data_IF_349194585774
#
_entry.id   IF_349194585774
#
_cell.length_a   1.000
_cell.length_b   1.000
_cell.length_c   1.000
_cell.angle_alpha   90.00
_cell.angle_beta   90.00
_cell.angle_gamma   90.00
#
_symmetry.space_group_name_H-M   'P 1'
#
loop_
_entity.id
_entity.type
_entity.pdbx_description
1 polymer ?
#
# COMPACT_ATOMS: atom_id res chain seq x y z
N UNK A 1 -58.60 18.41 32.29
CA UNK A 1 -57.70 18.64 31.51
C UNK A 1 -56.51 17.85 31.79
N UNK A 2 -56.68 16.84 30.59
CA UNK A 2 -55.63 15.81 30.73
C UNK A 2 -55.54 15.34 28.94
N UNK A 3 -54.85 16.68 28.72
CA UNK A 3 -54.09 16.66 27.24
C UNK A 3 -53.27 17.32 26.40
N UNK A 4 -52.23 17.52 27.31
CA UNK A 4 -50.99 18.37 26.96
C UNK A 4 -49.64 18.02 27.25
N UNK A 5 -49.73 16.59 27.98
CA UNK A 5 -48.39 15.99 28.45
C UNK A 5 -47.65 14.87 27.53
N UNK A 6 -47.70 14.63 26.47
CA UNK A 6 -47.72 13.71 25.36
C UNK A 6 -47.51 14.03 23.56
N UNK A 7 -46.45 14.78 23.81
CA UNK A 7 -45.69 14.92 22.66
C UNK A 7 -44.33 15.16 22.51
N UNK A 8 -43.75 15.32 23.69
CA UNK A 8 -42.29 14.96 24.06
C UNK A 8 -41.56 13.86 23.25
N UNK A 9 -41.79 13.59 21.76
CA UNK A 9 -40.81 12.75 21.16
C UNK A 9 -39.38 12.21 22.16
N UNK A 10 -39.86 11.44 22.47
CA UNK A 10 -38.66 11.18 23.47
C UNK A 10 -37.47 11.05 22.52
N UNK A 11 -36.43 11.70 22.17
CA UNK A 11 -35.79 11.44 21.32
C UNK A 11 -34.94 10.56 21.81
N UNK A 12 -34.73 9.39 21.89
CA UNK A 12 -33.21 8.78 21.84
C UNK A 12 -31.99 8.52 21.41
N UNK A 13 -31.62 9.05 22.50
CA UNK A 13 -29.83 9.93 21.82
C UNK A 13 -29.72 8.32 21.54
N UNK A 14 -28.58 8.69 20.35
CA UNK A 14 -27.85 7.84 19.95
C UNK A 14 -26.86 6.70 21.12
N UNK A 15 -25.93 7.28 22.05
CA UNK A 15 -25.94 6.38 23.08
C UNK A 15 -26.58 7.16 24.21
N UNK A 16 -26.77 6.52 25.17
CA UNK A 16 -27.96 6.93 26.56
C UNK A 16 -26.46 7.42 27.11
N UNK A 17 -26.87 9.05 27.35
CA UNK A 17 -26.29 9.77 28.95
C UNK A 17 -25.53 10.39 28.34
N UNK A 18 -25.27 10.28 26.09
CA UNK A 18 -24.28 11.09 25.69
C UNK A 18 -25.77 11.82 24.68
N UNK A 19 -25.15 13.39 24.40
CA UNK A 19 -25.50 14.13 23.43
C UNK A 19 -25.07 13.24 22.19
N UNK A 20 -25.72 13.80 20.86
CA UNK A 20 -25.48 13.13 19.71
C UNK A 20 -24.18 13.90 19.10
N UNK A 21 -24.80 14.58 19.03
CA UNK A 21 -22.74 15.05 18.86
C UNK A 21 -21.00 14.74 19.14
N UNK A 22 -21.47 14.76 20.79
CA UNK A 22 -20.12 13.55 21.24
C UNK A 22 -20.85 12.41 20.72
N UNK A 23 -21.91 11.62 20.89
CA UNK A 23 -21.99 10.73 20.48
C UNK A 23 -21.41 10.25 19.07
N UNK A 24 -21.89 10.89 18.35
CA UNK A 24 -21.03 11.05 16.53
C UNK A 24 -19.35 10.92 16.80
N UNK A 25 -18.97 11.43 17.60
CA UNK A 25 -17.41 11.73 17.18
C UNK A 25 -16.84 10.55 18.18
N UNK A 26 -17.33 9.79 18.76
CA UNK A 26 -17.12 8.54 19.31
C UNK A 26 -17.15 7.60 18.30
N UNK A 27 -18.64 7.67 17.80
CA UNK A 27 -18.51 6.98 16.41
C UNK A 27 -17.54 6.69 15.77
N UNK A 28 -17.13 7.89 15.15
CA UNK A 28 -16.40 8.07 14.06
C UNK A 28 -15.12 7.44 14.07
N UNK A 29 -14.43 7.79 15.09
CA UNK A 29 -13.11 6.83 15.66
C UNK A 29 -12.80 5.85 15.87
N UNK A 30 -14.42 5.02 15.33
CA UNK A 30 -14.58 3.71 15.03
C UNK A 30 -13.77 3.11 14.10
N UNK A 31 -13.00 2.24 13.76
CA UNK A 31 -12.12 1.70 12.47
C UNK A 31 -13.63 1.02 11.09
N UNK A 32 -13.09 1.27 10.13
CA UNK A 32 -14.07 1.48 9.33
C UNK A 32 -14.34 0.19 9.12
N UNK A 33 -13.57 -1.05 9.52
CA UNK A 33 -13.92 -2.83 9.63
C UNK A 33 -15.06 -2.80 10.64
N UNK A 34 -15.40 -2.27 11.34
CA UNK A 34 -16.57 -1.87 12.50
C UNK A 34 -17.78 -1.75 11.77
N UNK A 35 -17.75 -0.49 10.98
CA UNK A 35 -18.93 0.12 10.43
C UNK A 35 -20.24 -1.01 10.45
N UNK A 36 -20.10 -2.26 9.63
CA UNK A 36 -21.02 -3.13 9.80
C UNK A 36 -21.34 -3.95 10.68
N UNK A 37 -20.55 -3.58 12.17
CA UNK A 37 -21.36 -3.67 13.53
C UNK A 37 -22.53 -2.93 13.94
N UNK A 38 -21.58 -1.61 13.76
CA UNK A 38 -21.96 -0.31 14.47
C UNK A 38 -23.66 0.18 13.59
N UNK A 39 -23.59 -0.80 12.35
CA UNK A 39 -25.18 -0.42 11.64
C UNK A 39 -26.20 -1.45 12.35
N UNK A 40 -25.57 -2.14 12.76
CA UNK A 40 -26.15 -3.79 13.51
C UNK A 40 -26.94 -3.41 15.02
N UNK A 41 -26.26 -2.33 15.73
CA UNK A 41 -26.92 -1.82 17.08
C UNK A 41 -27.95 -1.37 16.59
N UNK A 42 -28.79 -0.57 16.28
CA UNK A 42 -30.08 0.46 15.98
C UNK A 42 -30.08 0.54 14.54
N UNK A 43 -31.39 1.05 14.53
CA UNK A 43 -32.00 1.95 13.26
C UNK A 43 -31.51 3.12 13.22
N UNK A 44 -31.45 3.85 14.24
CA UNK A 44 -30.89 5.41 13.99
C UNK A 44 -29.01 4.82 14.17
N UNK A 45 -28.76 4.37 14.85
CA UNK A 45 -26.90 3.91 14.73
C UNK A 45 -27.13 3.67 13.18
N UNK A 46 -27.54 2.92 11.96
CA UNK A 46 -27.40 2.73 10.56
C UNK A 46 -27.84 3.85 10.43
N UNK A 47 -28.64 4.37 10.37
CA UNK A 47 -29.30 5.66 9.70
C UNK A 47 -28.05 6.70 10.25
N UNK A 48 -27.55 7.41 10.87
CA UNK A 48 -26.26 8.11 11.30
C UNK A 48 -25.14 7.73 10.59
N UNK A 49 -24.93 6.59 10.74
CA UNK A 49 -23.65 6.00 10.08
C UNK A 49 -23.42 6.17 8.61
N UNK A 50 -24.97 5.92 8.05
CA UNK A 50 -24.98 5.55 6.50
C UNK A 50 -25.53 7.95 6.21
N UNK A 51 -25.41 8.51 6.97
CA UNK A 51 -25.83 9.75 6.93
C UNK A 51 -24.58 10.66 6.22
N UNK A 52 -24.74 11.57 5.45
CA UNK A 52 -23.90 12.79 4.87
C UNK A 52 -23.04 13.40 5.92
N UNK A 53 -23.63 13.19 7.11
CA UNK A 53 -22.81 14.37 8.29
C UNK A 53 -21.63 13.65 9.05
N UNK A 54 -21.78 12.30 9.14
CA UNK A 54 -21.17 11.49 9.63
C UNK A 54 -19.89 10.76 8.83
N UNK A 55 -19.81 11.25 7.38
CA UNK A 55 -18.76 10.53 6.34
C UNK A 55 -17.99 12.37 6.17
N UNK A 56 -19.04 13.44 6.39
CA UNK A 56 -17.92 14.50 6.75
C UNK A 56 -17.23 14.58 7.90
N UNK A 57 -17.80 14.14 8.64
CA UNK A 57 -17.21 14.27 10.40
C UNK A 57 -16.09 13.57 9.99
N UNK A 58 -16.08 12.21 9.68
CA UNK A 58 -14.92 11.18 9.57
C UNK A 58 -14.19 11.42 8.44
N UNK A 59 -14.16 12.09 7.39
CA UNK A 59 -13.84 12.80 6.22
C UNK A 59 -12.22 14.13 7.55
N UNK A 60 -13.20 15.10 8.10
CA UNK A 60 -12.99 16.08 8.94
C UNK A 60 -11.76 15.40 9.90
N UNK A 61 -12.25 14.51 10.75
CA UNK A 61 -11.28 13.84 11.87
C UNK A 61 -10.37 13.19 10.95
N UNK A 62 -9.92 12.92 9.72
CA UNK A 62 -9.00 12.08 8.77
C UNK A 62 -8.89 10.92 9.35
N UNK A 63 -9.87 9.79 10.22
CA UNK A 63 -10.10 8.51 10.51
C UNK A 63 -10.39 7.79 9.55
N UNK A 64 -9.86 7.38 9.46
CA UNK A 64 -9.72 5.86 8.25
C UNK A 64 -9.61 4.26 9.20
N UNK A 65 -9.07 4.32 10.14
CA UNK A 65 -8.02 2.97 10.45
C UNK A 65 -6.63 2.90 9.21
N UNK A 66 -6.32 1.89 9.48
CA UNK A 66 -5.04 1.43 9.55
C UNK A 66 -5.03 0.62 8.23
N UNK A 67 -5.00 1.11 7.17
CA UNK A 67 -5.23 0.03 6.10
C UNK A 67 -4.01 -0.24 5.22
N UNK A 68 -3.91 -1.47 4.97
CA UNK A 68 -2.80 -2.29 3.96
C UNK A 68 -3.15 -2.73 2.53
N UNK A 69 -3.07 -1.77 1.26
CA UNK A 69 -3.49 -1.99 0.21
C UNK A 69 -2.86 -2.92 -0.12
N UNK A 70 -3.64 -4.02 -1.14
CA UNK A 70 -2.63 -5.13 -1.63
C UNK A 70 -3.43 -5.62 -3.30
N UNK A 71 -2.54 -5.55 -3.92
CA UNK A 71 -2.99 -6.45 -5.27
C UNK A 71 -1.50 -7.61 -5.84
N UNK A 72 -2.50 -8.49 -5.79
CA UNK A 72 -2.00 -9.83 -6.37
C UNK A 72 -2.20 -10.14 -7.91
N UNK A 73 -1.31 -11.03 -8.45
CA UNK A 73 -0.92 -11.40 -9.71
C UNK A 73 -2.25 -12.02 -10.09
N UNK A 74 -3.00 -12.62 -9.74
CA UNK A 74 -4.16 -13.59 -10.02
C UNK A 74 -5.61 -12.57 -9.16
N UNK A 75 -5.81 -11.58 -8.37
CA UNK A 75 -6.40 -10.56 -8.01
C UNK A 75 -7.14 -9.91 -9.02
N UNK A 76 -8.01 -9.84 -9.11
CA UNK A 76 -8.97 -9.38 -10.09
C UNK A 76 -9.37 -7.78 -9.79
N UNK A 77 -8.75 -7.42 -8.12
CA UNK A 77 -9.42 -6.55 -7.52
C UNK A 77 -8.28 -5.78 -6.57
N UNK A 78 -8.11 -4.45 -6.16
CA UNK A 78 -7.51 -4.06 -5.31
C UNK A 78 -8.20 -5.03 -3.88
N UNK A 79 -7.82 -5.46 -2.65
CA UNK A 79 -8.15 -5.77 -1.65
C UNK A 79 -7.52 -4.65 -0.68
N UNK A 80 -8.08 -4.14 0.44
CA UNK A 80 -7.80 -3.83 1.49
C UNK A 80 -7.95 -4.52 3.31
N UNK A 81 -6.55 -4.46 3.90
CA UNK A 81 -6.81 -5.24 5.04
C UNK A 81 -6.89 -4.09 6.40
N UNK A 82 -8.06 -4.09 7.02
CA UNK A 82 -8.14 -2.93 8.34
C UNK A 82 -7.40 -4.15 9.57
N UNK A 83 -6.47 -3.62 9.96
CA UNK A 83 -5.29 -3.98 10.49
C UNK A 83 -6.04 -3.92 12.20
N UNK A 84 -6.95 -3.22 12.23
CA UNK A 84 -7.45 -3.05 13.79
C UNK A 84 -9.01 -4.08 14.15
N UNK A 85 -9.65 -4.05 13.15
CA UNK A 85 -10.67 -4.47 12.38
C UNK A 85 -10.49 -6.44 12.32
N UNK A 86 -8.89 -6.51 11.93
CA UNK A 86 -8.46 -7.95 11.40
C UNK A 86 -9.65 -8.68 10.11
N UNK A 87 -9.55 -7.51 9.41
CA UNK A 87 -10.90 -7.79 8.01
C UNK A 87 -10.52 -7.35 6.69
N UNK A 88 -10.42 -8.10 5.88
CA UNK A 88 -10.19 -7.92 4.46
C UNK A 88 -11.24 -7.50 3.82
N UNK A 89 -11.08 -6.46 2.84
CA UNK A 89 -12.71 -5.81 2.31
C UNK A 89 -12.17 -5.88 0.73
N UNK A 90 -12.74 -6.15 -0.19
CA UNK A 90 -12.08 -5.72 -1.75
C UNK A 90 -12.83 -4.79 -2.18
N UNK A 91 -11.93 -3.63 -2.64
CA UNK A 91 -11.92 -1.86 -3.28
C UNK A 91 -12.84 -2.66 -4.40
N UNK A 92 -13.67 -1.38 -5.10
CA UNK A 92 -14.05 -1.38 -6.21
C UNK A 92 -13.62 -1.09 -7.63
N UNK A 93 -14.04 -1.60 -8.43
CA UNK A 93 -12.78 -2.08 -9.58
C UNK A 93 -12.46 -0.60 -9.92
N UNK A 94 -11.07 -0.75 -9.95
CA UNK A 94 -10.42 0.79 -10.69
C UNK A 94 -10.54 1.03 -11.64
N UNK A 95 -10.62 2.71 -11.98
CA UNK A 95 -11.72 3.24 -13.27
C UNK A 95 -10.28 3.31 -14.29
N UNK A 96 -9.07 2.70 -14.68
CA UNK A 96 -8.07 3.05 -15.51
C UNK A 96 -8.52 3.11 -16.88
N UNK A 97 -7.89 3.67 -17.84
CA UNK A 97 -8.14 4.05 -19.44
C UNK A 97 -7.65 2.33 -19.72
N UNK A 98 -8.53 1.84 -20.52
CA UNK A 98 -8.18 0.51 -21.10
C UNK A 98 -7.92 -0.81 -19.75
N UNK A 99 -8.77 -0.51 -18.83
CA UNK A 99 -8.96 -1.44 -17.82
C UNK A 99 -9.93 -2.07 -17.28
N UNK A 100 -10.97 -3.11 -18.37
CA UNK A 100 -12.02 -3.40 -18.28
C UNK A 100 -11.59 -4.65 -17.28
N UNK A 101 -12.48 -5.91 -16.81
CA UNK A 101 -12.01 -6.70 -16.09
C UNK A 101 -11.09 -8.26 -16.76
N UNK A 102 -10.60 -7.60 -17.41
CA UNK A 102 -9.83 -8.60 -18.08
C UNK A 102 -8.71 -8.23 -18.24
N UNK A 103 -8.12 -6.96 -18.32
CA UNK A 103 -6.82 -5.92 -18.42
C UNK A 103 -6.06 -5.72 -17.00
N UNK A 104 -5.11 -6.10 -17.12
CA UNK A 104 -4.08 -6.63 -16.23
C UNK A 104 -2.81 -5.23 -16.33
N UNK A 105 -2.82 -4.43 -14.96
CA UNK A 105 -1.80 -3.26 -14.71
C UNK A 105 -0.55 -4.02 -14.38
N UNK A 106 0.87 -3.48 -14.84
CA UNK A 106 1.85 -4.21 -14.40
C UNK A 106 2.91 -3.14 -14.13
N UNK A 107 3.98 -3.09 -13.31
CA UNK A 107 5.31 -2.06 -13.24
C UNK A 107 4.31 -0.57 -12.85
N UNK A 108 3.41 -0.19 -12.23
CA UNK A 108 2.99 0.81 -11.47
C UNK A 108 3.78 0.79 -10.37
N UNK A 109 3.25 2.22 -9.79
CA UNK A 109 3.29 2.58 -8.28
C UNK A 109 2.24 2.77 -7.46
N UNK A 110 2.17 2.56 -5.99
CA UNK A 110 1.39 2.62 -5.42
C UNK A 110 1.64 3.63 -4.52
N UNK A 111 1.06 4.35 -3.43
CA UNK A 111 1.62 5.56 -2.38
C UNK A 111 0.22 5.85 -1.63
N UNK A 112 0.02 5.88 -0.51
CA UNK A 112 -0.55 6.91 0.04
C UNK A 112 0.01 8.41 0.29
N UNK A 113 -1.07 9.11 0.52
CA UNK A 113 -0.68 10.68 0.70
C UNK A 113 -1.98 11.37 1.18
N UNK A 114 -2.21 12.21 2.24
CA UNK A 114 -2.83 12.92 2.95
C UNK A 114 -4.50 12.03 2.86
N UNK A 115 -4.36 10.64 3.34
CA UNK A 115 -5.74 9.90 3.54
C UNK A 115 -6.04 9.75 2.59
N UNK A 116 -5.75 9.56 0.93
CA UNK A 116 -5.84 9.04 -0.17
C UNK A 116 -5.51 7.83 -0.55
N UNK A 117 -5.26 6.85 -1.27
CA UNK A 117 -4.45 5.53 -1.79
C UNK A 117 -4.43 5.78 -3.29
N UNK A 118 -2.92 5.85 -3.80
CA UNK A 118 -2.62 6.50 -5.29
C UNK A 118 -2.56 5.45 -5.98
N UNK A 119 -2.66 4.37 -7.07
CA UNK A 119 -2.21 4.10 -8.22
C UNK A 119 -1.69 4.74 -9.44
N UNK A 120 -0.29 4.57 -9.67
CA UNK A 120 -0.09 5.56 -10.54
C UNK A 120 0.92 4.90 -11.25
N UNK A 121 0.62 4.90 -12.77
CA UNK A 121 1.09 4.69 -14.05
C UNK A 121 1.28 3.23 -14.32
N UNK A 122 2.14 2.94 -14.94
CA UNK A 122 2.51 1.24 -15.14
C UNK A 122 2.02 0.86 -16.56
N UNK A 123 1.27 -0.30 -16.83
CA UNK A 123 1.24 -0.75 -18.15
C UNK A 123 0.52 -1.67 -18.37
N UNK A 124 -0.69 -1.61 -19.32
CA UNK A 124 -1.90 -2.17 -19.55
C UNK A 124 -1.00 -3.67 -19.77
N UNK A 125 -1.35 -4.91 -19.69
CA UNK A 125 -1.12 -6.22 -20.41
C UNK A 125 -2.09 -6.98 -20.52
N UNK A 126 -2.81 -6.52 -22.13
CA UNK A 126 -3.64 -7.94 -22.94
C UNK A 126 -3.22 -8.33 -23.60
N UNK A 127 -3.71 -8.65 -24.13
CA UNK A 127 -3.45 -10.03 -25.58
C UNK A 127 -3.10 -8.92 -27.07
N UNK A 128 -4.07 -7.65 -26.73
CA UNK A 128 -4.43 -7.13 -27.99
C UNK A 128 -3.94 -6.10 -27.77
N UNK A 129 -3.92 -4.79 -27.09
CA UNK A 129 -2.91 -3.84 -26.62
C UNK A 129 -2.15 -4.09 -25.52
N UNK A 130 -1.10 -3.85 -25.27
CA UNK A 130 -0.19 -3.03 -24.39
C UNK A 130 -0.14 -1.48 -24.76
N UNK A 131 -0.23 -1.06 -23.49
CA UNK A 131 0.47 0.30 -22.92
C UNK A 131 0.85 1.33 -21.92
N UNK A 132 1.55 1.91 -21.80
CA UNK A 132 2.20 2.66 -20.72
C UNK A 132 1.37 3.53 -20.28
N UNK A 133 1.26 3.72 -19.22
CA UNK A 133 0.33 4.84 -18.55
C UNK A 133 1.05 6.08 -18.12
N UNK A 134 0.09 6.96 -18.21
CA UNK A 134 0.49 8.61 -17.14
C UNK A 134 -0.96 8.59 -16.23
N UNK A 135 -1.84 7.57 -16.62
CA UNK A 135 -2.37 7.54 -15.52
C UNK A 135 -2.42 7.69 -13.77
N UNK A 136 -2.97 8.50 -13.22
CA UNK A 136 -3.36 8.47 -11.52
C UNK A 136 -4.71 7.85 -11.08
N UNK A 137 -4.75 6.94 -10.43
CA UNK A 137 -6.26 6.33 -10.20
C UNK A 137 -6.02 6.78 -8.31
N UNK A 138 -7.24 7.78 -7.85
CA UNK A 138 -7.24 7.78 -6.65
C UNK A 138 -8.49 7.30 -5.69
N UNK A 139 -8.16 6.20 -4.98
CA UNK A 139 -9.45 5.92 -3.65
C UNK A 139 -9.43 6.60 -2.79
N UNK A 140 -10.65 7.03 -2.62
CA UNK A 140 -11.25 7.83 -1.48
C UNK A 140 -11.59 6.87 -0.54
N UNK A 141 -10.55 6.27 0.96
CA UNK A 141 -11.17 5.11 1.37
C UNK A 141 -12.92 5.72 2.68
N UNK A 142 -12.70 7.34 2.68
CA UNK A 142 -14.34 7.60 3.22
C UNK A 142 -15.53 7.42 2.24
N UNK A 143 -15.51 7.57 1.34
CA UNK A 143 -16.29 7.33 -0.11
C UNK A 143 -16.67 6.28 -0.58
N UNK A 144 -15.41 5.44 -0.25
CA UNK A 144 -15.22 4.12 -0.72
C UNK A 144 -15.07 4.12 -2.68
N UNK A 145 -14.45 5.16 -3.07
CA UNK A 145 -14.85 5.41 -4.60
C UNK A 145 -13.43 5.51 -5.07
N UNK A 146 -13.22 5.24 -6.41
CA UNK A 146 -11.93 5.86 -7.15
C UNK A 146 -12.32 6.74 -7.75
N UNK A 147 -11.83 7.89 -8.40
CA UNK A 147 -11.87 8.83 -8.85
C UNK A 147 -10.02 9.08 -9.66
N UNK A 148 -10.50 9.66 -10.94
CA UNK A 148 -8.74 9.85 -11.85
C UNK A 148 -8.51 11.58 -11.48
N UNK A 149 -7.24 11.46 -10.79
CA UNK A 149 -6.56 12.72 -11.12
C UNK A 149 -5.60 13.19 -11.90
N UNK A 150 -5.20 13.94 -11.98
CA UNK A 150 -4.02 14.87 -13.00
C UNK A 150 -3.63 13.70 -13.59
N UNK A 151 -3.04 13.48 -14.84
CA UNK A 151 -1.75 12.85 -15.44
C UNK A 151 -0.85 13.17 -15.30
N UNK A 152 0.06 12.12 -15.19
CA UNK A 152 1.51 12.55 -14.75
C UNK A 152 1.42 12.77 -16.40
N UNK A 153 2.99 14.08 -16.47
CA UNK A 153 3.24 14.49 -17.81
C UNK A 153 3.69 13.50 -18.50
N UNK A 154 4.53 12.46 -18.30
CA UNK A 154 5.03 11.17 -18.90
C UNK A 154 4.29 10.24 -18.15
N UNK A 155 4.15 9.16 -19.50
CA UNK A 155 3.65 7.73 -19.36
C UNK A 155 4.84 7.37 -18.84
N UNK A 156 4.98 6.27 -18.18
CA UNK A 156 5.95 5.29 -17.18
C UNK A 156 6.01 4.23 -16.36
N UNK A 157 6.53 3.16 -16.59
CA UNK A 157 6.81 2.03 -15.89
C UNK A 157 7.64 1.99 -14.90
N UNK A 158 7.93 1.62 -14.16
CA UNK A 158 9.10 0.63 -13.12
C UNK A 158 9.91 1.87 -12.57
N UNK A 159 8.83 3.12 -12.17
CA UNK A 159 9.82 4.39 -11.71
C UNK A 159 9.79 3.92 -10.41
N UNK A 160 10.65 5.33 -9.34
CA UNK A 160 10.84 5.55 -8.37
C UNK A 160 9.48 6.54 -7.69
N UNK A 161 8.75 5.62 -6.72
CA UNK A 161 7.41 6.40 -6.11
C UNK A 161 7.71 7.12 -4.67
N UNK A 162 7.24 8.00 -3.97
CA UNK A 162 7.28 8.20 -2.69
C UNK A 162 6.40 9.39 -2.28
N UNK A 163 6.20 9.44 -0.94
CA UNK A 163 5.00 10.33 -0.62
C UNK A 163 5.95 11.09 0.94
N UNK A 164 6.25 12.41 0.71
CA UNK A 164 6.94 13.18 1.21
C UNK A 164 6.39 14.40 1.52
N UNK A 165 5.97 15.01 3.29
CA UNK A 165 5.79 16.20 3.17
C UNK A 165 4.21 16.18 2.33
N UNK A 166 2.91 15.21 2.13
CA UNK A 166 1.88 15.27 1.56
C UNK A 166 2.12 15.74 0.19
N UNK A 167 2.96 15.34 -0.70
CA UNK A 167 3.22 15.14 -1.93
C UNK A 167 3.88 13.69 -2.25
N UNK A 168 3.98 13.32 -3.68
CA UNK A 168 4.07 12.45 -4.51
C UNK A 168 5.26 12.79 -5.20
N UNK A 169 6.23 12.33 -5.09
CA UNK A 169 7.21 12.52 -5.77
C UNK A 169 8.04 11.75 -6.84
N UNK A 170 8.18 11.38 -8.15
CA UNK A 170 8.32 10.35 -8.90
C UNK A 170 9.82 10.35 -9.69
N UNK A 171 10.47 9.44 -9.93
CA UNK A 171 11.65 9.46 -10.42
C UNK A 171 11.92 8.34 -11.35
N UNK A 172 12.32 8.64 -12.58
CA UNK A 172 12.71 7.46 -14.10
C UNK A 172 11.83 7.00 -14.31
N UNK A 173 12.47 5.30 -14.25
CA UNK A 173 11.46 4.47 -15.06
C UNK A 173 11.48 5.10 -16.31
N UNK A 174 11.01 4.33 -17.58
CA UNK A 174 11.04 3.86 -18.96
C UNK A 174 9.60 4.30 -19.36
N UNK A 175 9.28 3.37 -20.50
CA UNK A 175 8.13 3.77 -21.74
C UNK A 175 9.03 2.82 -22.97
N UNK A 176 7.74 2.71 -23.84
CA UNK A 176 8.55 1.58 -24.78
C UNK A 176 9.71 2.48 -26.09
N UNK A 177 9.29 3.63 -25.95
CA UNK A 177 10.02 4.61 -27.10
C UNK A 177 10.98 5.06 -26.23
N UNK A 178 11.41 4.62 -25.26
CA UNK A 178 13.18 4.78 -24.45
C UNK A 178 13.10 4.06 -23.21
N UNK A 179 13.20 2.92 -23.81
CA UNK A 179 13.64 1.80 -22.84
C UNK A 179 14.48 1.64 -22.22
N UNK A 180 15.37 2.69 -22.50
CA UNK A 180 16.84 3.48 -22.00
C UNK A 180 16.88 3.93 -20.48
N UNK A 181 15.49 4.63 -20.50
CA UNK A 181 14.83 5.08 -18.97
C UNK A 181 15.24 6.73 -19.07
N UNK A 182 14.54 7.65 -18.19
CA UNK A 182 14.31 9.35 -18.14
C UNK A 182 15.06 9.24 -17.36
N UNK A 183 15.05 10.50 -17.36
CA UNK A 183 15.84 11.48 -16.37
C UNK A 183 15.00 12.58 -15.82
N UNK A 184 13.88 12.29 -16.22
CA UNK A 184 12.44 12.99 -15.76
C UNK A 184 12.66 13.10 -14.35
N UNK A 185 12.00 13.59 -13.62
CA UNK A 185 11.37 13.67 -12.02
C UNK A 185 10.43 14.70 -12.08
N UNK A 186 8.94 13.98 -11.11
CA UNK A 186 8.08 14.98 -11.63
C UNK A 186 7.37 15.19 -9.99
N UNK A 187 6.85 16.35 -9.50
CA UNK A 187 6.28 16.27 -8.12
C UNK A 187 5.03 16.61 -8.08
N UNK A 188 3.81 15.90 -7.11
CA UNK A 188 2.60 15.73 -7.55
C UNK A 188 2.11 16.33 -6.44
N UNK A 189 0.81 17.61 -6.34
CA UNK A 189 0.34 18.42 -5.19
C UNK A 189 -1.12 17.99 -5.61
N UNK A 190 -1.11 17.31 -4.06
CA UNK A 190 -2.92 16.63 -3.84
C UNK A 190 -4.02 17.75 -3.45
N UNK A 191 -3.30 18.94 -2.99
CA UNK A 191 -4.38 19.92 -3.22
C UNK A 191 -4.72 20.78 -4.04
N UNK A 192 -3.68 20.49 -5.67
CA UNK A 192 -4.26 21.55 -6.41
C UNK A 192 -4.15 20.48 -7.60
N UNK A 193 -4.17 19.13 -7.41
CA UNK A 193 -4.06 17.92 -8.60
C UNK A 193 -3.41 18.43 -9.83
N UNK A 194 -2.62 18.79 -9.49
CA UNK A 194 -1.27 19.32 -10.46
C UNK A 194 -0.22 18.48 -10.23
N UNK A 195 0.77 17.90 -11.54
CA UNK A 195 2.31 17.61 -11.88
C UNK A 195 3.27 18.78 -11.73
N UNK A 196 4.14 18.78 -11.29
CA UNK A 196 5.21 19.94 -11.15
C UNK A 196 6.75 19.18 -11.92
N UNK A 197 7.37 19.56 -12.88
CA UNK A 197 8.71 19.22 -12.70
C UNK A 197 9.60 19.59 -11.84
N UNK A 198 10.38 18.62 -11.23
CA UNK A 198 11.68 18.54 -10.36
C UNK A 198 12.52 18.59 -11.16
N UNK A 199 13.88 19.37 -11.12
CA UNK A 199 15.35 19.23 -11.41
C UNK A 199 15.45 18.18 -12.05
N UNK A 200 16.23 17.77 -13.57
CA UNK A 200 16.71 16.68 -13.46
C UNK A 200 17.86 15.77 -13.38
N UNK A 201 17.16 14.55 -12.86
CA UNK A 201 18.22 13.35 -12.53
C UNK A 201 19.57 13.62 -13.03
N UNK A 202 20.73 13.12 -12.37
CA UNK A 202 22.20 13.02 -12.84
C UNK A 202 21.88 11.91 -13.95
N UNK A 203 21.65 11.13 -14.19
CA UNK A 203 21.14 9.93 -15.14
C UNK A 203 19.77 9.18 -15.68
N UNK A 204 19.93 8.84 -16.84
CA UNK A 204 18.75 7.98 -17.10
C UNK A 204 18.31 6.86 -16.22
N UNK A 205 17.48 6.74 -15.45
CA UNK A 205 17.58 5.04 -14.76
C UNK A 205 16.08 4.48 -14.89
N UNK A 206 16.66 2.99 -15.25
CA UNK A 206 15.06 2.19 -15.70
C UNK A 206 15.42 1.04 -14.10
N UNK A 207 13.97 0.48 -13.42
CA UNK A 207 13.51 -0.41 -12.70
C UNK A 207 13.82 0.13 -11.58
N UNK A 208 13.42 1.73 -11.52
CA UNK A 208 13.69 2.65 -10.19
C UNK A 208 12.88 1.49 -8.88
N UNK A 209 13.85 2.07 -7.95
CA UNK A 209 12.84 1.93 -6.38
C UNK A 209 12.77 3.10 -5.87
N UNK A 210 12.12 3.71 -4.94
CA UNK A 210 12.00 4.94 -4.32
C UNK A 210 11.97 4.81 -2.83
N UNK A 211 12.71 5.22 -1.94
CA UNK A 211 12.99 5.48 -0.31
C UNK A 211 12.58 6.83 0.06
N UNK A 212 11.40 7.16 0.83
CA UNK A 212 11.78 8.64 2.01
C UNK A 212 12.07 8.40 2.74
N UNK A 213 12.96 9.22 3.20
CA UNK A 213 13.54 9.31 4.88
C UNK A 213 13.71 11.03 4.98
N UNK A 214 13.15 11.05 6.00
CA UNK A 214 12.90 12.76 6.38
C UNK A 214 12.40 13.44 5.22
N UNK A 215 13.08 14.54 4.71
CA UNK A 215 12.67 15.45 3.62
C UNK A 215 13.77 15.05 2.32
N UNK A 216 13.89 13.50 2.38
CA UNK A 216 14.97 12.93 1.32
C UNK A 216 14.39 12.13 0.74
N UNK A 217 14.74 12.35 -1.00
CA UNK A 217 13.89 10.97 -1.84
C UNK A 217 15.11 10.35 -2.12
N UNK A 218 15.54 8.83 -2.02
CA UNK A 218 16.56 8.43 -2.70
C UNK A 218 15.95 7.04 -3.58
N UNK A 219 16.62 7.75 -4.42
CA UNK A 219 16.42 6.74 -5.89
C UNK A 219 17.08 5.07 -6.46
N UNK A 220 16.82 4.54 -6.01
CA UNK A 220 17.73 3.44 -6.77
C UNK A 220 17.28 2.51 -8.23
N UNK A 221 18.28 2.42 -8.92
CA UNK A 221 17.88 2.18 -10.45
C UNK A 221 19.29 1.72 -11.27
N UNK A 222 18.66 1.42 -12.31
CA UNK A 222 19.77 1.07 -13.65
C UNK A 222 20.40 1.92 -14.13
N UNK A 223 21.04 2.21 -15.25
CA UNK A 223 21.51 3.00 -15.99
C UNK A 223 21.54 2.71 -17.34
N UNK A 224 20.94 1.24 -17.20
CA UNK A 224 20.35 0.79 -18.70
C UNK A 224 19.90 -0.65 -18.18
N UNK A 225 19.14 -1.11 -18.76
CA UNK A 225 17.92 -2.15 -18.36
C UNK A 225 18.77 -3.77 -18.05
N UNK A 226 20.29 -4.02 -18.76
CA UNK A 226 20.49 -5.00 -18.95
C UNK A 226 21.85 -4.87 -18.15
N UNK A 227 21.87 -3.84 -17.23
CA UNK A 227 22.81 -3.28 -16.06
C UNK A 227 22.77 -4.24 -15.12
N UNK A 228 24.03 -4.79 -14.30
CA UNK A 228 24.29 -5.31 -13.33
C UNK A 228 24.31 -4.69 -12.04
N UNK A 229 24.90 -3.53 -11.86
CA UNK A 229 24.92 -2.78 -10.86
C UNK A 229 23.98 -1.72 -10.93
N UNK A 230 23.52 -1.15 -9.66
CA UNK A 230 22.35 -0.58 -9.48
C UNK A 230 23.27 1.20 -8.88
N UNK A 231 22.66 2.35 -9.05
CA UNK A 231 22.83 3.08 -8.96
C UNK A 231 22.14 4.22 -8.12
N UNK A 232 22.50 4.75 -7.19
CA UNK A 232 22.28 5.40 -5.46
C UNK A 232 21.98 6.75 -5.81
N UNK A 233 20.68 7.54 -6.21
CA UNK A 233 21.13 8.87 -6.30
C UNK A 233 19.72 9.15 -5.05
N UNK A 234 20.37 10.67 -4.43
CA UNK A 234 19.37 11.08 -3.81
C UNK A 234 18.97 12.61 -4.14
N UNK A 235 17.88 12.92 -3.86
CA UNK A 235 17.37 13.82 -3.79
C UNK A 235 16.68 14.59 -2.16
N UNK A 236 17.15 15.93 -2.43
CA UNK A 236 17.08 16.73 -0.91
C UNK A 236 15.85 17.74 -1.40
N UNK A 237 14.94 17.83 -0.75
CA UNK A 237 13.72 18.58 -1.23
C UNK A 237 13.93 20.56 -1.03
N UNK A 238 14.47 20.48 0.23
CA UNK A 238 15.06 22.25 0.36
C UNK A 238 15.71 22.66 -0.42
N UNK A 239 17.07 22.01 -0.77
CA UNK A 239 17.46 22.55 -1.98
C UNK A 239 17.32 22.49 -3.72
N UNK A 240 16.60 21.27 -3.82
CA UNK A 240 16.02 21.03 -4.97
C UNK A 240 17.16 20.58 -5.77
N UNK A 241 18.11 19.53 -5.14
CA UNK A 241 19.72 19.41 -5.51
C UNK A 241 19.51 17.69 -5.74
N UNK A 242 19.88 17.04 -6.40
CA UNK A 242 20.06 15.53 -6.69
C UNK A 242 22.06 15.14 -6.32
N UNK A 243 22.10 14.60 -5.69
CA UNK A 243 23.30 14.01 -4.80
C UNK A 243 23.57 12.38 -5.70
N UNK A 244 24.80 12.45 -6.62
CA UNK A 244 25.01 10.92 -6.55
C UNK A 244 26.34 10.01 -5.19
N UNK A 245 25.20 8.70 -5.15
CA UNK A 245 25.95 8.22 -3.66
C UNK A 245 27.03 7.06 -4.53
N UNK A 246 28.02 7.59 -4.17
CA UNK A 246 29.33 6.95 -4.61
C UNK A 246 29.63 5.27 -3.91
N UNK A 247 29.40 5.20 -2.75
CA UNK A 247 29.41 4.01 -1.87
C UNK A 247 28.28 3.94 -0.90
N UNK A 248 27.37 3.61 -1.57
CA UNK A 248 26.20 3.31 -0.79
C UNK A 248 26.22 1.55 -0.57
N UNK A 249 25.86 0.70 0.43
CA UNK A 249 26.04 -0.75 0.86
C UNK A 249 25.24 -1.19 -0.52
N UNK A 250 26.24 -2.23 -1.17
CA UNK A 250 25.56 -3.83 -1.78
C UNK A 250 24.04 -3.94 -1.93
N UNK A 251 23.91 -4.18 -0.15
CA UNK A 251 22.44 -4.40 0.18
C UNK A 251 21.56 -3.59 0.21
N UNK A 252 21.23 -2.30 -0.74
CA UNK A 252 20.25 -1.83 -1.16
C UNK A 252 19.81 -1.53 -2.09
N UNK A 253 19.71 -3.60 -2.71
CA UNK A 253 19.17 -4.05 -3.70
C UNK A 253 17.97 -4.86 -4.36
N UNK A 254 17.19 -4.53 -3.19
CA UNK A 254 15.79 -5.91 -3.00
C UNK A 254 14.30 -4.63 -3.06
N UNK A 255 13.87 -5.20 -4.14
CA UNK A 255 12.26 -4.67 -4.44
C UNK A 255 11.60 -4.91 -3.68
N UNK A 256 11.51 -5.21 -2.44
CA UNK A 256 10.23 -5.66 -1.19
C UNK A 256 11.00 -5.35 0.14
N UNK A 257 11.11 -3.88 0.36
CA UNK A 257 11.16 -2.83 1.92
C UNK A 257 10.22 -2.59 1.74
N UNK A 258 9.92 -2.03 3.51
CA UNK A 258 8.99 -1.34 3.65
C UNK A 258 9.48 -0.10 4.86
N UNK A 259 9.22 0.75 5.21
CA UNK A 259 9.38 1.97 5.86
C UNK A 259 8.32 2.11 7.08
N UNK A 260 8.65 2.11 8.01
CA UNK A 260 8.05 2.32 9.69
C UNK A 260 8.95 3.17 10.46
N UNK A 261 8.05 3.79 11.43
CA UNK A 261 8.78 4.28 12.32
C UNK A 261 10.55 4.99 11.93
N UNK A 262 10.05 5.76 10.78
CA UNK A 262 12.04 5.87 10.01
C UNK A 262 13.29 5.15 10.11
N UNK A 263 12.20 3.82 10.03
CA UNK A 263 13.54 2.32 9.99
C UNK A 263 12.83 1.42 8.45
N UNK A 264 13.93 1.48 8.15
CA UNK A 264 13.78 0.31 6.36
C UNK A 264 13.61 -1.14 7.01
N UNK A 265 12.72 -1.34 7.02
CA UNK A 265 12.70 -3.28 7.01
C UNK A 265 12.71 -3.97 5.55
N UNK A 266 13.26 -4.67 5.76
CA UNK A 266 14.08 -5.60 4.32
C UNK A 266 13.64 -7.06 4.51
N UNK A 267 12.70 -7.33 3.39
CA UNK A 267 12.86 -8.97 3.27
C UNK A 267 13.92 -9.81 2.06
N UNK A 268 14.57 -10.45 2.56
CA UNK A 268 15.10 -11.05 1.88
C UNK A 268 14.59 -12.74 2.31
N UNK A 269 14.46 -13.19 1.00
CA UNK A 269 13.72 -14.58 1.31
C UNK A 269 14.10 -15.66 2.67
N UNK A 270 15.39 -15.38 3.25
CA UNK A 270 16.12 -15.97 4.20
C UNK A 270 15.64 -15.24 5.52
N UNK A 271 15.94 -13.67 5.10
CA UNK A 271 16.21 -12.75 6.59
C UNK A 271 15.54 -11.49 6.65
N UNK A 272 14.83 -10.88 7.42
CA UNK A 272 14.13 -9.95 8.11
C UNK A 272 15.40 -9.25 8.23
N UNK A 273 15.50 -7.91 8.11
CA UNK A 273 16.68 -6.79 8.65
C UNK A 273 16.00 -5.75 8.52
N UNK A 274 16.53 -5.01 9.82
CA UNK A 274 16.39 -3.38 9.79
C UNK A 274 17.62 -2.54 8.81
N UNK A 275 17.31 -1.18 8.42
CA UNK A 275 18.64 -0.34 8.39
C UNK A 275 18.40 0.69 9.40
N UNK A 276 19.65 0.15 9.70
CA UNK A 276 20.24 1.29 11.30
C UNK A 276 20.64 2.94 10.88
N UNK A 277 21.34 3.00 11.45
CA UNK A 277 21.83 4.49 11.25
C UNK A 277 23.55 4.38 10.34
N UNK A 278 23.70 3.52 10.33
CA UNK A 278 25.39 3.12 9.68
C UNK A 278 25.35 1.61 8.97
N UNK A 279 24.48 0.60 9.33
CA UNK A 279 24.63 -0.85 9.14
C UNK A 279 23.35 -1.74 9.29
N UNK A 280 23.09 -2.69 8.45
CA UNK A 280 22.04 -3.58 8.56
C UNK A 280 21.67 -4.29 9.93
N UNK A 281 20.83 -3.96 10.90
CA UNK A 281 20.57 -5.54 12.28
C UNK A 281 19.62 -6.79 11.26
N UNK A 282 20.59 -7.86 11.19
CA UNK A 282 19.51 -8.71 10.79
C UNK A 282 18.78 -9.21 12.09
N UNK A 283 17.26 -8.87 12.17
CA UNK A 283 15.99 -9.00 13.40
C UNK A 283 15.71 -10.47 13.63
N UNK A 284 15.54 -10.93 12.76
CA UNK A 284 14.90 -12.46 12.75
C UNK A 284 14.86 -13.06 11.34
N UNK A 285 14.99 -14.61 11.54
CA UNK A 285 15.14 -15.20 10.19
C UNK A 285 13.82 -15.11 9.67
N UNK A 286 13.32 -15.38 8.54
CA UNK A 286 11.81 -15.15 7.87
C UNK A 286 11.17 -16.63 8.49
N UNK A 287 9.62 -16.09 8.96
CA UNK A 287 9.34 -17.40 9.59
C UNK A 287 8.99 -18.27 8.32
N UNK A 288 9.36 -19.62 8.63
CA UNK A 288 9.06 -20.86 7.76
C UNK A 288 7.36 -20.91 8.18
N UNK A 289 7.30 -21.37 6.84
CA UNK A 289 5.88 -21.78 6.11
C UNK A 289 5.69 -23.30 6.28
N UNK A 290 4.70 -23.38 7.07
CA UNK A 290 3.99 -24.96 7.37
C UNK A 290 2.82 -25.39 6.93
N UNK A 291 3.10 -26.15 5.32
CA UNK A 291 1.67 -26.60 4.96
C UNK A 291 1.32 -28.15 5.91
N UNK A 292 0.21 -28.01 5.80
CA UNK A 292 -0.82 -28.82 6.13
C UNK A 292 -0.06 -31.06 6.13
N UNK A 293 -0.17 -30.81 4.56
CA UNK A 293 0.45 -31.60 3.39
C UNK A 293 1.84 -31.53 3.26
N UNK A 294 2.83 -31.13 3.82
CA UNK A 294 4.34 -31.12 3.74
C UNK A 294 4.77 -30.99 4.59
N UNK A 295 5.78 -32.09 5.31
CA UNK A 295 6.72 -32.32 6.25
C UNK A 295 7.85 -30.96 6.69
N UNK A 296 8.29 -30.43 5.38
CA UNK A 296 9.22 -29.54 5.53
C UNK A 296 8.88 -28.19 5.60
N UNK A 297 9.30 -27.33 6.35
CA UNK A 297 9.10 -25.95 6.39
C UNK A 297 9.76 -25.25 5.12
N UNK A 298 8.70 -24.58 4.22
CA UNK A 298 8.44 -23.88 3.35
C UNK A 298 8.61 -22.63 3.30
N UNK A 299 8.91 -21.49 2.09
CA UNK A 299 9.53 -20.28 2.24
C UNK A 299 8.61 -19.52 1.08
N UNK A 300 7.71 -18.45 1.83
CA UNK A 300 7.02 -17.43 1.27
C UNK A 300 8.34 -16.94 0.01
N UNK A 301 7.79 -16.80 -1.23
CA UNK A 301 8.72 -16.13 -2.42
C UNK A 301 7.45 -15.26 -3.06
N UNK A 302 7.73 -13.81 -2.92
CA UNK A 302 7.21 -12.89 -3.81
C UNK A 302 6.22 -12.59 -2.88
N UNK A 303 6.15 -12.83 -1.83
CA UNK A 303 5.22 -12.08 -0.46
C UNK A 303 5.33 -10.33 -0.92
N UNK A 304 4.78 -9.89 0.47
CA UNK A 304 4.97 -8.35 0.67
C UNK A 304 5.15 -8.72 2.28
N UNK A 305 6.61 -7.37 3.05
CA UNK A 305 6.46 -7.13 4.16
C UNK A 305 6.38 -6.08 3.86
N UNK A 306 5.47 -5.58 4.87
CA UNK A 306 4.98 -4.21 5.29
C UNK A 306 4.75 -3.81 6.69
N UNK A 307 4.53 -2.84 7.09
CA UNK A 307 4.87 -2.28 8.36
C UNK A 307 3.42 -1.32 8.67
N UNK A 308 2.95 -1.51 9.68
CA UNK A 308 1.72 -0.72 10.16
C UNK A 308 1.80 -0.19 11.62
N UNK A 309 2.05 1.02 11.95
CA UNK A 309 1.87 1.08 13.60
C UNK A 309 3.20 0.47 14.13
N UNK A 310 3.13 -0.70 15.35
CA UNK A 310 4.41 -1.47 15.43
C UNK A 310 4.66 -2.85 15.40
N UNK A 311 3.97 -3.06 14.10
CA UNK A 311 3.83 -4.78 13.58
C UNK A 311 4.24 -4.69 11.89
N UNK A 312 5.12 -5.54 12.15
CA UNK A 312 5.65 -6.30 10.48
C UNK A 312 4.32 -7.22 10.11
N UNK A 313 3.63 -6.75 9.20
CA UNK A 313 3.02 -7.86 8.14
C UNK A 313 3.51 -8.32 7.40
N UNK A 314 3.47 -9.97 7.36
CA UNK A 314 3.88 -10.77 6.08
C UNK A 314 2.47 -11.07 5.05
N UNK A 315 2.42 -10.94 4.24
CA UNK A 315 0.96 -10.87 3.19
C UNK A 315 1.39 -11.54 1.74
N UNK A 316 1.14 -12.68 1.97
CA UNK A 316 0.17 -13.46 0.55
C UNK A 316 1.88 -14.19 0.06
N UNK A 317 1.92 -14.06 -1.44
CA UNK A 317 3.16 -14.93 -2.06
C UNK A 317 2.75 -16.38 -2.45
N UNK A 318 3.89 -16.94 -2.92
CA UNK A 318 4.02 -18.04 -3.62
C UNK A 318 4.68 -18.68 -2.67
N UNK A 319 4.72 -20.18 -3.03
CA UNK A 319 5.96 -21.37 -2.62
C UNK A 319 5.82 -22.39 -3.48
N UNK A 320 6.88 -23.16 -3.29
CA UNK A 320 7.15 -24.33 -4.00
C UNK A 320 6.93 -25.40 -3.48
N UNK A 321 6.18 -26.56 -4.06
CA UNK A 321 5.85 -27.85 -2.18
C UNK A 321 6.07 -29.09 -3.89
N UNK A 322 7.20 -29.35 -2.97
CA UNK A 322 7.42 -31.37 -3.18
C UNK A 322 6.40 -31.94 -3.16
N UNK A 323 5.99 -32.61 -3.79
CA UNK A 323 5.17 -34.05 -3.69
C UNK A 323 6.11 -35.14 -3.58
N UNK A 324 6.20 -35.73 -2.46
CA UNK A 324 7.12 -37.01 -2.67
C UNK A 324 6.13 -38.21 -3.53
N UNK A 325 4.82 -37.92 -3.50
CA UNK A 325 3.97 -39.53 -4.27
C UNK A 325 3.81 -39.32 -5.35
N UNK A 326 3.59 -37.89 -5.51
CA UNK A 326 3.84 -37.64 -7.40
C UNK A 326 5.28 -37.43 -7.80
N UNK A 327 6.58 -37.59 -7.37
CA UNK A 327 7.67 -36.80 -7.34
C UNK A 327 7.23 -35.44 -8.24
N UNK A 328 6.66 -34.51 -8.07
CA UNK A 328 6.69 -33.15 -8.60
C UNK A 328 6.43 -32.05 -7.92
N UNK A 329 6.93 -31.19 -8.69
CA UNK A 329 6.65 -29.97 -7.85
C UNK A 329 5.36 -29.22 -8.45
N UNK A 330 4.92 -28.18 -7.26
CA UNK A 330 3.71 -27.62 -7.42
C UNK A 330 3.79 -26.25 -7.24
N UNK A 331 3.92 -25.11 -7.77
CA UNK A 331 3.18 -23.98 -6.93
C UNK A 331 1.86 -24.07 -5.85
N UNK A 332 2.39 -23.35 -5.06
CA UNK A 332 1.46 -22.71 -3.77
C UNK A 332 0.74 -21.76 -3.56
N UNK A 333 -0.10 -21.04 -3.84
CA UNK A 333 -0.82 -19.99 -3.80
C UNK A 333 -0.90 -19.55 -2.37
N UNK A 334 -0.36 -18.71 -2.04
CA UNK A 334 -0.78 -18.15 -0.23
C UNK A 334 -2.19 -17.39 0.09
N UNK A 335 -2.51 -17.18 0.80
CA UNK A 335 -3.61 -16.52 1.09
C UNK A 335 -3.23 -16.28 2.70
N UNK A 336 -2.26 -16.38 2.90
CA UNK A 336 -1.92 -15.99 4.44
C UNK A 336 -0.92 -14.77 5.08
N UNK A 337 -1.67 -14.15 5.84
CA UNK A 337 -1.64 -12.66 6.71
C UNK A 337 -0.79 -13.21 8.00
N UNK A 338 0.13 -12.74 8.14
CA UNK A 338 0.77 -13.17 9.48
C UNK A 338 1.15 -11.67 9.96
N UNK A 339 1.97 -11.54 11.33
CA UNK A 339 2.38 -10.28 11.87
C UNK A 339 2.77 -10.87 13.10
N UNK A 340 3.66 -9.68 13.16
CA UNK A 340 4.60 -9.87 14.55
C UNK A 340 4.95 -8.88 15.19
N UNK A 341 4.96 -8.19 15.96
CA UNK A 341 5.47 -6.78 16.83
C UNK A 341 6.71 -6.94 16.85
N UNK A 342 7.27 -5.39 16.39
CA UNK A 342 8.74 -4.72 16.51
C UNK A 342 9.59 -5.31 17.33
N UNK A 343 8.83 -5.27 18.82
CA UNK A 343 9.71 -5.58 20.02
C UNK A 343 9.75 -6.85 20.37
N UNK A 344 8.99 -7.59 19.41
CA UNK A 344 9.28 -9.57 19.55
C UNK A 344 9.53 -9.94 18.46
N UNK A 345 10.13 -9.42 17.65
CA UNK A 345 10.49 -10.10 16.47
C UNK A 345 11.10 -11.25 16.27
N UNK A 346 11.91 -12.17 17.63
CA UNK A 346 11.90 -13.09 18.06
C UNK A 346 11.18 -13.97 18.35
N UNK A 347 9.97 -13.81 18.44
CA UNK A 347 8.96 -14.46 19.23
C UNK A 347 7.69 -14.86 17.96
N UNK A 348 7.13 -15.68 17.93
CA UNK A 348 6.05 -16.54 16.79
C UNK A 348 5.54 -15.71 16.88
N UNK A 349 5.63 -16.00 15.27
CA UNK A 349 4.50 -14.59 13.92
C UNK A 349 2.82 -15.07 14.19
N UNK A 350 2.24 -14.41 14.52
CA UNK A 350 0.73 -14.78 14.62
C UNK A 350 -0.05 -14.50 13.08
N UNK A 351 -0.72 -15.49 13.34
CA UNK A 351 -1.78 -15.34 12.11
C UNK A 351 -2.80 -14.42 12.17
N UNK A 352 -3.15 -13.93 11.30
CA UNK A 352 -3.95 -13.20 11.31
C UNK A 352 -5.07 -13.98 10.12
N UNK A 353 -6.31 -12.82 9.74
CA UNK A 353 -7.93 -13.21 8.52
C UNK A 353 -6.33 -13.32 7.69
N UNK A 354 -7.03 -14.74 6.84
CA UNK A 354 -6.41 -14.70 5.53
C UNK A 354 -7.39 -13.78 4.59
N UNK A 355 -6.29 -13.42 3.07
CA UNK A 355 -7.06 -12.48 2.09
C UNK A 355 -8.13 -13.43 1.44
N UNK A 356 -9.09 -12.57 0.72
CA UNK A 356 -10.50 -12.79 -0.06
C UNK A 356 -10.09 -13.84 -0.81
N UNK A 357 -9.06 -13.07 -1.49
CA UNK A 357 -8.06 -14.19 -3.11
C UNK A 357 -7.40 -15.05 -2.95
N UNK A 358 -7.03 -16.20 -3.43
CA UNK A 358 -6.03 -17.16 -3.70
C UNK A 358 -4.98 -16.06 -4.24
N UNK A 359 -3.85 -15.55 -3.31
CA UNK A 359 -3.22 -14.75 -3.33
C UNK A 359 -1.73 -15.11 -4.40
N UNK A 360 -1.44 -15.01 -5.52
CA UNK A 360 -0.37 -15.44 -6.17
C UNK A 360 0.59 -13.99 -5.92
N UNK A 361 1.82 -13.83 -6.47
CA UNK A 361 2.59 -12.77 -6.59
C UNK A 361 2.26 -11.29 -6.28
N UNK A 362 2.38 -10.50 -5.23
CA UNK A 362 2.12 -9.46 -4.34
C UNK A 362 2.41 -8.55 -5.69
N UNK A 363 1.98 -7.65 -6.55
CA UNK A 363 2.21 -6.76 -7.59
C UNK A 363 2.44 -5.18 -7.60
N UNK A 364 1.51 -4.72 -5.81
CA UNK A 364 1.26 -3.35 -5.37
C UNK A 364 1.41 -3.32 -3.98
N UNK A 365 2.08 -2.65 -3.22
CA UNK A 365 1.59 -2.98 -1.67
C UNK A 365 1.45 -1.06 -1.34
N UNK A 366 0.66 -0.69 -0.08
CA UNK A 366 0.66 0.57 0.28
C UNK A 366 0.29 0.55 1.63
N UNK A 367 0.52 1.68 2.39
CA UNK A 367 0.33 1.43 4.05
C UNK A 367 -0.59 2.97 4.40
N UNK A 368 -1.72 3.05 4.74
CA UNK A 368 -2.43 4.37 5.35
C UNK A 368 -2.50 4.26 6.64
N UNK A 369 -1.86 5.05 7.53
CA UNK A 369 -1.73 4.81 8.74
C UNK A 369 -2.46 6.11 9.34
N UNK A 370 -3.00 6.42 10.77
CA UNK A 370 -3.46 7.14 11.14
C UNK A 370 -2.07 8.00 11.42
#
# INVERSE_FOLDING_TARGET
MAKIEENFLQHEALIPGLPDDLALKCLVRISHGYHGLLECVSKRWRDAIRSEEYARLKALEGFCGNWIFISTSNGSRWEAYDTEADRWEPLPIMPVSGCNSVNKIIGFSCVTVCHKFLVIGGQTVSPVHQEVLSDVAVFDPFKKEWYMAARMRRARLGFACVAISGKVYLAGGHNFTCPSGFRDAEVYDPCIDRWDYLPAMPFPLVGCFGLSRGKHFYVVGKKEPRATQYTHILFTIEEQEWQVLENTDPYINFGLSSIMEEMVYFFDEETIEALGQKEFDILCSCPALFLPDHERPLRPSGACLVGSKRRLYLIGGLTIKFDTQSCSYSVVQLNSTRFCEVTSLSEEWQNARLMLSQAGRVLGCAVMTE
#
